data_IF_510173584243
#
_entry.id   IF_510173584243
#
_cell.length_a   1.000
_cell.length_b   1.000
_cell.length_c   1.000
_cell.angle_alpha   90.00
_cell.angle_beta   90.00
_cell.angle_gamma   90.00
#
_symmetry.space_group_name_H-M   'P 1'
#
loop_
_entity.id
_entity.type
_entity.pdbx_description
1 polymer ?
#
# COMPACT_ATOMS: atom_id res chain seq x y z
N UNK A 1 -26.86 -12.53 9.12
CA UNK A 1 -25.40 -12.63 8.27
C UNK A 1 -25.32 -13.38 6.95
N UNK A 2 -25.32 -12.66 6.21
CA UNK A 2 -25.21 -14.22 5.04
C UNK A 2 -23.81 -14.79 5.00
N UNK A 3 -23.51 -15.84 4.51
CA UNK A 3 -22.61 -17.00 4.21
C UNK A 3 -21.13 -16.29 3.67
N UNK A 4 -21.50 -15.53 3.06
CA UNK A 4 -20.28 -14.74 2.18
C UNK A 4 -19.58 -13.03 3.14
N UNK A 5 -20.57 -12.77 3.68
CA UNK A 5 -19.98 -11.72 4.66
C UNK A 5 -18.60 -11.47 5.62
N UNK A 6 -17.99 -12.56 5.42
CA UNK A 6 -16.47 -12.60 5.77
C UNK A 6 -15.29 -12.04 4.53
N UNK A 7 -16.10 -12.01 3.41
CA UNK A 7 -15.25 -11.70 2.14
C UNK A 7 -15.38 -10.31 1.80
N UNK A 8 -16.68 -9.67 2.31
CA UNK A 8 -16.28 -8.08 2.13
C UNK A 8 -16.08 -7.27 3.32
N UNK A 9 -14.79 -6.68 2.57
CA UNK A 9 -14.14 -5.77 2.85
C UNK A 9 -14.89 -4.35 2.75
N UNK A 10 -15.81 -4.11 4.12
CA UNK A 10 -16.16 -2.87 4.17
C UNK A 10 -15.44 -1.81 4.97
N UNK A 11 -14.07 -1.89 5.44
CA UNK A 11 -13.53 -1.01 5.57
C UNK A 11 -12.08 -1.45 5.53
N UNK A 12 -11.00 -0.47 5.00
CA UNK A 12 -9.76 -1.32 4.90
C UNK A 12 -9.23 -1.10 6.02
N UNK A 13 -7.81 -2.14 6.25
CA UNK A 13 -6.72 -1.52 7.61
C UNK A 13 -5.82 -0.70 6.93
N UNK A 14 -5.63 -0.41 8.35
CA UNK A 14 -4.63 0.89 8.15
C UNK A 14 -3.12 0.00 8.25
N UNK A 15 -2.31 -0.01 7.26
CA UNK A 15 -1.16 -0.94 6.71
C UNK A 15 0.03 -0.46 7.46
N UNK A 16 0.89 -1.22 7.94
CA UNK A 16 2.24 -0.23 8.32
C UNK A 16 2.99 0.13 7.66
N UNK A 17 3.82 1.11 7.64
CA UNK A 17 4.51 1.80 6.73
C UNK A 17 5.35 2.69 6.95
N UNK A 18 6.14 2.87 6.65
CA UNK A 18 7.24 4.14 6.89
C UNK A 18 6.62 5.51 6.32
N UNK A 19 6.38 6.20 6.58
CA UNK A 19 6.07 7.74 6.49
C UNK A 19 6.90 8.42 5.77
N UNK A 20 6.56 8.47 4.26
CA UNK A 20 6.74 8.73 3.14
C UNK A 20 5.87 10.28 2.54
N UNK A 21 7.16 11.07 2.92
CA UNK A 21 6.66 12.95 2.62
C UNK A 21 6.16 12.85 1.35
N UNK A 22 5.15 13.28 0.57
CA UNK A 22 4.46 13.78 -0.70
C UNK A 22 3.57 12.23 -1.02
N UNK A 23 3.61 10.99 0.14
CA UNK A 23 2.49 10.31 0.01
C UNK A 23 1.57 10.27 1.28
N UNK A 24 0.01 9.60 0.49
CA UNK A 24 -0.58 9.32 1.87
C UNK A 24 0.21 8.46 2.79
N UNK A 25 -0.01 8.54 4.52
CA UNK A 25 0.34 7.93 5.45
C UNK A 25 -0.37 7.72 6.64
N UNK A 26 -1.04 6.67 7.15
CA UNK A 26 -1.03 5.09 6.70
C UNK A 26 -1.75 4.37 5.35
N UNK A 27 -0.45 4.06 4.66
CA UNK A 27 -1.58 3.35 3.43
C UNK A 27 -2.59 2.51 3.78
N UNK A 28 -3.46 2.45 3.20
CA UNK A 28 -4.77 1.57 3.37
C UNK A 28 -4.52 0.19 2.73
N UNK A 29 -4.83 -0.69 3.63
CA UNK A 29 -4.66 -2.23 3.05
C UNK A 29 -6.39 -2.92 2.86
N UNK A 30 -6.56 -2.72 1.52
CA UNK A 30 -7.83 -3.25 0.93
C UNK A 30 -8.08 -4.87 0.61
N UNK A 31 -6.76 -5.49 0.41
CA UNK A 31 -6.83 -6.99 0.77
C UNK A 31 -6.05 -7.46 2.03
N UNK A 32 -6.16 -8.43 2.18
CA UNK A 32 -4.90 -8.90 3.30
C UNK A 32 -5.84 -10.41 3.78
N UNK A 33 -5.19 -11.47 3.92
CA UNK A 33 -5.87 -12.60 5.11
C UNK A 33 -6.21 -12.30 5.88
N UNK A 34 -5.70 -11.29 6.93
CA UNK A 34 -6.66 -10.83 7.86
C UNK A 34 -8.17 -9.99 7.82
N UNK A 35 -8.29 -9.85 6.46
CA UNK A 35 -9.57 -8.58 5.71
C UNK A 35 -10.14 -9.67 5.37
N UNK A 36 -9.93 -10.94 4.50
CA UNK A 36 -10.36 -12.06 4.21
C UNK A 36 -10.08 -13.48 3.97
N UNK A 37 -9.79 -14.09 5.02
CA UNK A 37 -9.74 -15.29 5.29
C UNK A 37 -9.45 -16.06 4.15
N UNK A 38 -8.27 -16.72 4.01
CA UNK A 38 -7.75 -17.66 2.99
C UNK A 38 -7.12 -17.00 1.94
N UNK A 39 -7.22 -15.72 1.79
CA UNK A 39 -6.61 -14.87 0.45
C UNK A 39 -5.21 -14.75 0.89
N UNK A 40 -4.11 -15.06 -0.42
CA UNK A 40 -3.15 -15.19 -0.80
C UNK A 40 -2.63 -14.02 -1.09
N UNK A 41 -3.09 -12.88 -1.25
CA UNK A 41 -2.83 -11.08 -1.77
C UNK A 41 -2.94 -10.51 -0.89
N UNK A 42 -2.09 -9.61 -1.01
CA UNK A 42 -1.87 -8.67 -0.47
C UNK A 42 -1.96 -7.16 -1.18
N UNK A 43 -3.04 -6.32 -1.15
CA UNK A 43 -3.37 -4.84 -1.85
C UNK A 43 -3.28 -3.83 -1.16
N UNK A 44 -2.08 -2.75 -1.37
CA UNK A 44 -1.88 -1.52 -0.40
C UNK A 44 -2.55 0.16 -1.79
N UNK A 45 -2.82 0.64 -1.11
CA UNK A 45 -3.49 1.73 -1.76
C UNK A 45 -3.28 3.30 -1.20
N UNK A 46 -2.12 3.60 -1.40
CA UNK A 46 -1.82 5.32 -1.25
C UNK A 46 -1.95 6.26 -2.16
N UNK A 47 -2.18 7.62 -1.65
CA UNK A 47 -2.18 8.13 -2.88
C UNK A 47 -0.76 9.33 -3.09
N UNK A 48 -0.34 9.88 -3.86
CA UNK A 48 0.94 10.48 -3.94
C UNK A 48 0.47 12.68 -4.77
N UNK A 49 0.75 12.87 -3.14
CA UNK A 49 0.57 14.35 -3.62
C UNK A 49 1.81 15.28 -3.80
N UNK A 50 2.59 14.78 -3.59
CA UNK A 50 4.47 15.19 -4.02
C UNK A 50 5.03 14.58 -4.35
N UNK A 51 6.30 14.85 -4.67
CA UNK A 51 7.69 13.90 -5.21
C UNK A 51 7.62 12.64 -3.62
N UNK A 52 7.82 11.79 -3.50
CA UNK A 52 7.94 11.09 -2.12
C UNK A 52 9.50 11.10 -2.04
N UNK A 53 9.66 11.72 -0.83
CA UNK A 53 10.75 11.92 0.23
C UNK A 53 11.12 10.88 1.21
N UNK A 54 11.91 9.95 1.27
CA UNK A 54 12.49 9.67 0.24
C UNK A 54 12.49 8.69 -0.97
N UNK A 55 12.77 8.93 -2.16
CA UNK A 55 12.18 8.59 -3.34
C UNK A 55 13.01 6.72 -3.08
N UNK A 56 11.48 5.96 -3.32
CA UNK A 56 11.90 4.55 -3.18
C UNK A 56 12.78 3.69 -4.33
N UNK A 57 12.61 4.68 -5.70
CA UNK A 57 13.10 4.48 -7.04
C UNK A 57 14.62 4.96 -7.21
N UNK A 58 15.17 6.02 -6.14
CA UNK A 58 16.37 6.35 -6.60
C UNK A 58 17.34 5.37 -6.35
N UNK A 59 17.64 4.07 -6.68
CA UNK A 59 18.81 3.38 -6.67
C UNK A 59 19.80 4.11 -7.66
N UNK A 60 20.76 4.78 -7.59
CA UNK A 60 21.77 5.57 -8.75
C UNK A 60 21.82 4.95 -9.83
N UNK A 61 21.63 6.00 -11.17
CA UNK A 61 21.39 5.89 -11.74
C UNK A 61 22.59 7.07 -12.29
N UNK A 62 23.82 6.17 -12.61
CA UNK A 62 24.92 6.67 -13.34
C UNK A 62 24.68 7.27 -14.91
N UNK A 63 24.21 7.83 -15.27
CA UNK A 63 23.76 8.40 -16.95
C UNK A 63 25.36 8.66 -17.16
N UNK A 64 26.00 7.61 -17.79
CA UNK A 64 27.55 7.93 -18.09
C UNK A 64 27.16 8.54 -19.56
N UNK A 65 26.89 9.77 -19.82
CA UNK A 65 26.76 10.55 -21.02
C UNK A 65 28.75 11.12 -21.00
N UNK A 66 29.31 10.39 -21.26
CA UNK A 66 30.92 10.63 -22.11
C UNK A 66 31.15 9.03 -23.11
#
# INVERSE_FOLDING_TARGET
>A
MGIYNKYMVTRPLQGAGKNIRGKSTPVMTYMSNDLVPGCNKHIDISWIHGMPEPSPHIKEQVLDYD
#
